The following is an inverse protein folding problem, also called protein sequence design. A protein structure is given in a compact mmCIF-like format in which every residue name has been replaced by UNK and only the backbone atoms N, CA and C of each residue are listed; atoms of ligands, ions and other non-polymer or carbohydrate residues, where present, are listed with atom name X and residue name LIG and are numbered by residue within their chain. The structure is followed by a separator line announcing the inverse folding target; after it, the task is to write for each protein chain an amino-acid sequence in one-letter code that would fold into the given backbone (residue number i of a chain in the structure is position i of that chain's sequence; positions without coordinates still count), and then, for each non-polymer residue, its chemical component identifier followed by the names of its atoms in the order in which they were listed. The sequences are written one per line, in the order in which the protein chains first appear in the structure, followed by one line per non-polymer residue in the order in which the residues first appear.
data_IF_501736129843
#
_entry.id   IF_501736129843
#
_cell.length_a   1.000
_cell.length_b   1.000
_cell.length_c   1.000
_cell.angle_alpha   90.00
_cell.angle_beta   90.00
_cell.angle_gamma   90.00
#
_symmetry.space_group_name_H-M   'P 1'
#
loop_
_entity.id
_entity.type
_entity.pdbx_description
1 polymer ?
#
# COMPACT_ATOMS: atom_id res chain seq x y z
N UNK A 1 -44.19 -24.93 36.15
CA UNK A 1 -42.91 -24.63 36.14
C UNK A 1 -42.18 -25.33 35.38
N UNK A 2 -42.60 -26.61 34.46
CA UNK A 2 -41.54 -26.66 33.25
C UNK A 2 -41.56 -26.20 32.02
N UNK A 3 -43.13 -25.62 31.84
CA UNK A 3 -42.92 -24.56 29.97
C UNK A 3 -42.18 -23.72 30.28
N UNK A 4 -42.08 -23.11 31.50
CA UNK A 4 -40.93 -21.64 31.23
C UNK A 4 -39.70 -21.86 31.06
N UNK A 5 -38.76 -23.01 31.51
CA UNK A 5 -37.86 -23.69 31.36
C UNK A 5 -37.37 -24.17 30.34
N UNK A 6 -38.52 -24.78 29.18
CA UNK A 6 -37.98 -24.79 27.60
C UNK A 6 -38.35 -24.07 27.06
N UNK A 7 -39.43 -23.31 27.32
CA UNK A 7 -39.21 -21.74 26.06
C UNK A 7 -38.24 -20.75 26.55
N UNK A 8 -37.70 -21.03 28.03
CA UNK A 8 -35.94 -20.09 28.03
C UNK A 8 -35.02 -20.89 27.06
N UNK A 9 -34.77 -22.57 27.36
CA UNK A 9 -34.13 -22.44 26.49
C UNK A 9 -33.87 -23.15 25.27
N UNK A 10 -35.59 -23.00 24.48
CA UNK A 10 -35.77 -23.13 22.66
C UNK A 10 -35.02 -21.38 22.55
N UNK A 11 -35.33 -20.22 23.20
CA UNK A 11 -35.33 -18.73 23.14
C UNK A 11 -33.56 -18.72 22.71
N UNK A 12 -32.88 -19.22 24.19
CA UNK A 12 -31.54 -19.40 24.13
C UNK A 12 -30.81 -20.43 22.86
N UNK A 13 -31.37 -20.95 22.69
CA UNK A 13 -30.69 -22.51 21.23
C UNK A 13 -31.32 -21.08 20.07
N UNK A 14 -32.21 -20.37 19.58
CA UNK A 14 -32.21 -19.83 18.50
C UNK A 14 -31.60 -18.40 18.65
N UNK A 15 -31.37 -17.71 20.23
CA UNK A 15 -30.32 -16.51 19.58
C UNK A 15 -28.91 -17.19 19.43
N UNK A 16 -28.54 -18.18 20.05
CA UNK A 16 -27.28 -18.39 19.82
C UNK A 16 -27.25 -19.14 18.28
N UNK A 17 -28.24 -19.50 17.67
CA UNK A 17 -27.80 -20.11 16.43
C UNK A 17 -27.97 -18.66 15.65
N UNK A 18 -28.94 -17.25 16.05
CA UNK A 18 -28.73 -16.01 15.27
C UNK A 18 -27.37 -15.58 15.19
N UNK A 19 -26.76 -15.69 16.34
CA UNK A 19 -25.33 -15.00 17.07
C UNK A 19 -24.80 -15.27 16.33
N UNK A 20 -24.37 -17.14 15.80
CA UNK A 20 -23.35 -17.53 15.22
C UNK A 20 -23.73 -17.48 13.86
N UNK A 21 -24.92 -17.18 13.11
CA UNK A 21 -25.21 -17.08 11.68
C UNK A 21 -24.75 -15.70 11.70
N UNK A 22 -24.85 -14.21 12.23
CA UNK A 22 -24.48 -13.25 12.16
C UNK A 22 -22.79 -13.03 12.36
N UNK A 23 -22.01 -13.65 13.03
CA UNK A 23 -20.96 -13.94 13.00
C UNK A 23 -20.28 -14.71 12.06
N UNK A 24 -20.83 -15.64 11.03
CA UNK A 24 -20.31 -15.69 10.16
C UNK A 24 -20.79 -14.85 8.75
N UNK A 25 -21.02 -13.78 9.16
CA UNK A 25 -21.63 -12.97 7.60
C UNK A 25 -20.29 -12.14 7.46
N UNK A 26 -20.24 -11.46 6.01
CA UNK A 26 -19.21 -10.44 5.74
C UNK A 26 -18.65 -9.46 6.73
N UNK A 27 -17.77 -8.82 7.08
CA UNK A 27 -17.68 -7.60 7.80
C UNK A 27 -17.29 -6.49 6.86
N UNK A 28 -17.08 -5.37 6.90
CA UNK A 28 -16.84 -4.36 6.23
C UNK A 28 -16.14 -3.93 6.44
N UNK A 29 -15.08 -4.62 7.01
CA UNK A 29 -13.75 -4.70 7.66
C UNK A 29 -12.27 -5.41 7.26
N UNK A 30 -11.22 -4.98 7.42
CA UNK A 30 -9.54 -5.52 7.16
C UNK A 30 -9.43 -5.53 8.25
N UNK A 31 -8.42 -6.51 8.03
CA UNK A 31 -7.19 -6.81 9.46
C UNK A 31 -5.97 -7.30 9.03
N UNK A 32 -5.16 -5.67 9.29
CA UNK A 32 -3.75 -5.55 9.04
C UNK A 32 -3.01 -6.80 10.48
N UNK A 33 -1.83 -7.16 9.63
CA UNK A 33 -1.32 -7.86 11.01
C UNK A 33 0.42 -8.09 10.97
N UNK A 34 1.12 -8.15 11.20
CA UNK A 34 2.41 -8.33 10.72
C UNK A 34 2.82 -9.43 9.56
N UNK A 35 3.64 -8.84 8.67
CA UNK A 35 3.37 -9.84 7.45
C UNK A 35 5.32 -10.33 7.78
N UNK A 36 5.19 -10.82 7.01
CA UNK A 36 6.98 -11.72 6.41
C UNK A 36 8.19 -10.52 6.82
N UNK A 37 9.01 -11.28 7.30
CA UNK A 37 10.41 -10.71 6.92
C UNK A 37 11.29 -10.97 6.35
N UNK A 38 12.10 -9.83 5.43
CA UNK A 38 12.92 -10.19 4.46
C UNK A 38 14.37 -9.80 4.53
N UNK A 39 14.86 -10.15 4.84
CA UNK A 39 17.18 -10.18 4.38
C UNK A 39 17.16 -9.22 3.03
N UNK A 40 17.31 -8.11 3.37
CA UNK A 40 17.56 -7.36 1.70
C UNK A 40 18.80 -7.32 1.84
N UNK A 41 19.85 -8.20 2.50
CA UNK A 41 21.44 -8.27 2.17
C UNK A 41 21.25 -10.33 1.46
N UNK A 42 20.43 -10.44 1.82
CA UNK A 42 20.24 -12.03 1.60
C UNK A 42 19.91 -12.37 0.31
N UNK A 43 19.25 -13.39 0.32
CA UNK A 43 18.75 -14.35 -0.80
C UNK A 43 17.12 -14.08 -1.04
N UNK A 44 16.44 -14.21 -1.35
CA UNK A 44 14.58 -14.76 -1.77
C UNK A 44 14.13 -15.46 -2.98
N UNK A 45 13.59 -16.47 -2.95
CA UNK A 45 13.20 -17.79 -3.76
C UNK A 45 12.00 -16.34 -4.68
N UNK A 46 12.52 -16.25 -5.70
CA UNK A 46 11.61 -15.88 -7.00
C UNK A 46 11.38 -16.94 -8.02
N UNK A 47 10.31 -18.05 -8.26
CA UNK A 47 9.79 -18.96 -8.94
C UNK A 47 10.84 -20.26 -8.90
N UNK A 48 10.73 -20.29 -7.88
CA UNK A 48 12.17 -21.56 -7.16
C UNK A 48 13.46 -21.25 -7.54
N UNK A 49 13.97 -20.03 -7.64
CA UNK A 49 15.60 -19.62 -7.65
C UNK A 49 15.73 -19.06 -6.87
N UNK A 50 16.61 -19.17 -6.04
CA UNK A 50 16.99 -18.04 -4.97
C UNK A 50 17.87 -16.90 -5.56
N UNK A 51 17.82 -16.06 -5.41
CA UNK A 51 18.30 -14.46 -6.28
C UNK A 51 18.59 -13.34 -5.13
N UNK A 52 19.53 -12.73 -4.82
CA UNK A 52 19.79 -11.71 -4.58
C UNK A 52 18.79 -10.77 -4.24
N UNK A 53 18.36 -10.14 -3.12
CA UNK A 53 16.97 -9.06 -2.80
C UNK A 53 17.62 -7.64 -3.66
N UNK A 54 18.77 -7.50 -3.15
CA UNK A 54 19.65 -6.34 -4.16
C UNK A 54 20.85 -6.80 -4.44
N UNK A 55 20.89 -6.21 -5.72
CA UNK A 55 22.44 -6.64 -7.17
C UNK A 55 22.69 -5.59 -7.29
N UNK A 56 23.71 -5.31 -7.02
CA UNK A 56 24.48 -4.11 -8.09
C UNK A 56 26.25 -4.53 -8.83
N UNK A 57 25.30 -4.96 -9.88
CA UNK A 57 26.40 -5.69 -10.93
C UNK A 57 27.51 -4.87 -11.28
N UNK A 58 27.38 -3.51 -11.29
CA UNK A 58 28.59 -2.28 -11.80
C UNK A 58 29.54 -1.57 -10.71
N UNK A 59 29.30 -2.20 -9.30
CA UNK A 59 29.98 -1.85 -8.14
C UNK A 59 30.93 -2.87 -7.61
N UNK A 60 32.12 -2.87 -6.59
CA UNK A 60 31.70 -3.76 -6.18
C UNK A 60 31.29 -3.36 -4.55
N UNK A 61 30.64 -4.50 -4.50
CA UNK A 61 29.92 -4.78 -2.96
C UNK A 61 30.86 -5.37 -1.89
N UNK A 62 30.51 -5.16 -0.81
CA UNK A 62 31.49 -6.12 0.52
C UNK A 62 30.68 -6.83 1.21
N UNK A 63 31.52 -7.91 1.68
CA UNK A 63 30.63 -9.38 2.28
C UNK A 63 30.34 -8.46 3.95
N UNK A 64 29.17 -8.87 4.40
CA UNK A 64 28.56 -8.09 5.95
C UNK A 64 27.88 -9.94 6.46
N UNK A 65 28.19 -10.04 7.37
CA UNK A 65 27.89 -11.45 8.20
C UNK A 65 26.80 -10.84 9.27
N UNK A 66 25.79 -9.44 9.11
CA UNK A 66 24.50 -8.96 9.65
C UNK A 66 23.25 -8.76 8.36
N UNK A 67 22.62 -9.12 9.00
CA UNK A 67 21.12 -8.65 8.29
C UNK A 67 20.19 -7.53 7.96
N UNK A 68 20.12 -7.28 7.03
CA UNK A 68 19.13 -5.81 7.56
C UNK A 68 17.63 -6.48 6.88
N UNK A 69 16.94 -6.29 7.79
CA UNK A 69 15.75 -6.58 7.97
C UNK A 69 14.46 -5.93 7.38
N UNK A 70 13.68 -6.32 6.32
CA UNK A 70 12.39 -5.42 5.80
C UNK A 70 11.63 -5.88 6.12
N UNK A 71 10.66 -5.40 7.54
CA UNK A 71 9.59 -5.39 8.31
C UNK A 71 8.43 -5.31 7.18
N UNK A 72 7.29 -5.99 6.64
CA UNK A 72 6.13 -5.68 5.90
C UNK A 72 5.09 -6.05 6.94
N UNK A 73 4.01 -5.53 6.59
CA UNK A 73 2.64 -5.49 7.02
C UNK A 73 2.00 -6.28 5.60
N UNK A 74 0.49 -7.15 6.34
CA UNK A 74 0.09 -7.84 5.66
C UNK A 74 -1.32 -7.48 5.61
N UNK A 75 -2.43 -7.05 4.81
CA UNK A 75 -3.78 -7.06 5.20
C UNK A 75 -4.56 -8.38 4.64
N UNK A 76 -5.40 -8.72 5.84
CA UNK A 76 -6.52 -9.96 5.14
C UNK A 76 -7.45 -9.53 5.40
N UNK A 77 -8.09 -9.90 3.91
CA UNK A 77 -9.18 -9.09 2.79
C UNK A 77 -9.38 -8.37 2.29
N UNK A 78 -10.44 -9.01 1.76
CA UNK A 78 -10.45 -7.49 0.00
C UNK A 78 -11.74 -7.61 -0.36
N UNK A 79 -12.19 -6.42 -1.05
CA UNK A 79 -13.62 -6.27 -1.48
C UNK A 79 -14.10 -7.86 -2.14
N UNK A 80 -13.87 -8.82 -2.84
CA UNK A 80 -14.24 -9.84 -3.02
C UNK A 80 -14.09 -11.12 -2.09
N UNK A 81 -12.95 -11.26 -1.44
CA UNK A 81 -13.30 -11.85 0.11
C UNK A 81 -13.01 -11.39 1.40
N UNK A 82 -14.23 -11.14 2.25
CA UNK A 82 -14.06 -10.22 3.23
C UNK A 82 -14.00 -11.34 4.68
N UNK A 83 -13.46 -10.76 5.81
CA UNK A 83 -12.83 -11.70 6.78
C UNK A 83 -14.80 -11.67 7.28
N UNK A 84 -14.92 -12.85 7.78
CA UNK A 84 -16.45 -12.31 9.10
C UNK A 84 -16.30 -12.27 10.29
N UNK A 85 -17.18 -11.78 10.99
CA UNK A 85 -17.21 -10.73 12.47
C UNK A 85 -16.26 -11.69 13.27
N UNK A 86 -16.35 -13.12 13.40
CA UNK A 86 -15.40 -13.90 14.17
C UNK A 86 -13.96 -13.93 13.97
N UNK A 87 -13.19 -13.56 13.05
CA UNK A 87 -11.77 -13.16 12.28
C UNK A 87 -11.89 -11.60 13.16
N UNK A 88 -13.11 -10.48 12.83
CA UNK A 88 -12.62 -8.91 13.41
C UNK A 88 -12.83 -9.19 14.68
N UNK A 89 -13.37 -9.67 15.30
CA UNK A 89 -13.68 -9.73 17.02
C UNK A 89 -12.32 -10.41 17.69
N UNK A 90 -12.09 -11.29 17.08
CA UNK A 90 -10.82 -12.59 17.57
C UNK A 90 -9.31 -11.44 17.19
N UNK A 91 -9.53 -10.74 15.77
CA UNK A 91 -8.33 -9.62 15.67
C UNK A 91 -8.14 -8.27 16.77
N UNK A 92 -9.30 -8.09 16.89
CA UNK A 92 -9.66 -6.82 18.08
C UNK A 92 -8.65 -7.59 19.70
N UNK A 93 -8.65 -8.27 19.81
CA UNK A 93 -8.42 -8.74 21.13
C UNK A 93 -6.81 -9.01 20.83
N UNK A 94 -6.12 -9.16 19.55
CA UNK A 94 -4.53 -9.30 19.71
C UNK A 94 -4.15 -8.00 19.23
N UNK A 95 -3.38 -7.79 20.21
CA UNK A 95 -2.65 -6.82 20.40
C UNK A 95 -1.56 -6.49 19.10
N UNK A 96 -1.51 -7.19 18.14
CA UNK A 96 0.14 -7.42 16.84
C UNK A 96 -1.21 -7.24 16.12
N UNK A 97 -2.71 -6.91 15.93
CA UNK A 97 -3.45 -6.93 14.92
C UNK A 97 -3.97 -5.69 14.94
N UNK A 98 -4.93 -5.01 13.41
CA UNK A 98 -5.31 -3.92 13.76
C UNK A 98 -6.72 -4.08 12.80
N UNK A 99 -7.85 -3.35 13.50
CA UNK A 99 -8.98 -3.76 12.36
C UNK A 99 -9.40 -2.35 11.58
N UNK A 100 -9.14 -2.28 10.58
CA UNK A 100 -9.30 -0.92 9.72
C UNK A 100 -10.86 -1.23 8.87
N UNK A 101 -11.30 -0.43 8.60
CA UNK A 101 -12.38 0.40 7.69
C UNK A 101 -11.96 -0.46 6.33
N UNK A 102 -12.91 -1.12 5.43
CA UNK A 102 -12.44 -1.28 4.30
C UNK A 102 -12.05 -0.51 3.10
N UNK A 103 -13.23 0.55 3.38
CA UNK A 103 -13.20 1.89 2.17
C UNK A 103 -11.59 2.55 2.83
N UNK A 104 -11.14 2.80 4.02
CA UNK A 104 -10.07 3.51 3.90
C UNK A 104 -9.02 2.59 3.17
N UNK A 105 -9.11 1.65 3.08
CA UNK A 105 -7.86 0.84 2.31
C UNK A 105 -8.41 0.36 0.78
N UNK A 106 -9.19 0.68 0.62
CA UNK A 106 -10.16 0.56 -1.16
C UNK A 106 -11.33 1.29 -1.25
N UNK A 107 -11.61 2.45 -1.43
CA UNK A 107 -12.13 3.16 -1.65
C UNK A 107 -13.41 2.98 -3.07
N UNK A 108 -14.36 3.46 -2.46
CA UNK A 108 -15.50 3.11 -3.38
C UNK A 108 -15.38 3.98 -4.73
N UNK A 109 -14.81 4.78 -5.18
CA UNK A 109 -14.42 6.15 -6.11
C UNK A 109 -13.55 5.73 -6.91
N UNK A 110 -12.99 4.79 -7.31
CA UNK A 110 -11.94 4.10 -7.79
C UNK A 110 -11.88 2.73 -8.12
N UNK A 111 -12.04 2.72 -9.69
CA UNK A 111 -12.00 1.32 -10.00
C UNK A 111 -10.31 0.44 -9.99
N UNK A 112 -10.17 -0.64 -9.88
CA UNK A 112 -8.91 -1.41 -9.97
C UNK A 112 -8.33 -0.97 -11.19
N UNK A 113 -8.44 -1.05 -11.80
CA UNK A 113 -7.62 -0.79 -13.12
C UNK A 113 -7.36 0.82 -13.01
N UNK A 114 -8.17 1.45 -12.90
CA UNK A 114 -7.81 3.30 -12.22
C UNK A 114 -6.61 3.28 -11.30
N UNK A 115 -6.77 2.43 -10.40
CA UNK A 115 -5.64 2.23 -9.09
C UNK A 115 -4.46 1.75 -9.55
N UNK A 116 -4.39 0.72 -10.08
CA UNK A 116 -3.07 -0.56 -10.82
C UNK A 116 -2.24 0.82 -11.65
N UNK A 117 -3.04 1.63 -12.74
CA UNK A 117 -2.60 2.51 -13.35
C UNK A 117 -2.01 3.92 -12.75
N UNK A 118 -2.38 4.54 -11.60
CA UNK A 118 -2.50 5.20 -10.99
C UNK A 118 -0.72 4.87 -10.27
N UNK A 119 -1.01 3.61 -9.54
CA UNK A 119 0.52 3.18 -8.49
C UNK A 119 1.82 3.15 -9.18
N UNK A 120 1.29 2.65 -10.47
CA UNK A 120 2.03 2.22 -11.46
C UNK A 120 3.43 3.80 -11.50
N UNK A 121 2.67 4.76 -11.94
CA UNK A 121 3.11 5.92 -12.14
C UNK A 121 3.70 6.58 -11.32
N UNK A 122 2.91 6.80 -9.57
CA UNK A 122 3.19 6.66 -8.68
C UNK A 122 4.85 5.77 -8.31
N UNK A 123 4.84 4.58 -8.40
CA UNK A 123 5.86 3.83 -8.09
C UNK A 123 7.34 4.00 -9.11
N UNK A 124 6.50 4.52 -10.30
CA UNK A 124 7.90 4.80 -11.20
C UNK A 124 8.29 6.15 -11.10
N UNK A 125 7.48 7.19 -10.60
CA UNK A 125 7.78 8.11 -9.89
C UNK A 125 9.02 8.06 -8.41
N UNK A 126 8.15 7.47 -7.59
CA UNK A 126 9.00 6.58 -6.51
C UNK A 126 10.45 6.45 -6.47
N UNK A 127 10.87 5.52 -7.49
CA UNK A 127 12.00 4.82 -8.40
C UNK A 127 12.68 6.10 -8.59
N UNK A 128 12.09 7.02 -9.55
CA UNK A 128 13.07 8.06 -9.78
C UNK A 128 13.87 8.73 -8.89
N UNK A 129 13.12 9.21 -7.98
CA UNK A 129 12.88 10.30 -6.88
C UNK A 129 14.20 9.69 -5.82
N UNK A 130 14.37 8.06 -5.75
CA UNK A 130 14.60 7.12 -4.95
C UNK A 130 16.50 7.40 -5.22
N UNK A 131 16.82 7.78 -6.96
CA UNK A 131 17.75 6.95 -7.84
C UNK A 131 18.42 8.37 -7.75
N UNK A 132 17.95 9.46 -7.41
CA UNK A 132 18.13 11.00 -7.42
C UNK A 132 18.33 11.35 -6.14
N UNK A 133 17.99 11.02 -5.06
CA UNK A 133 18.29 11.18 -3.87
C UNK A 133 19.75 10.38 -3.88
N UNK A 134 19.90 9.56 -3.89
CA UNK A 134 20.96 8.66 -3.95
C UNK A 134 22.44 9.13 -4.78
N UNK A 135 21.82 9.44 -6.14
CA UNK A 135 22.81 9.82 -6.90
C UNK A 135 23.44 11.37 -5.97
N UNK A 136 22.19 11.90 -5.86
CA UNK A 136 22.52 13.41 -5.21
C UNK A 136 23.48 13.41 -3.69
N UNK A 137 23.55 12.15 -2.70
CA UNK A 137 24.12 11.95 -1.75
C UNK A 137 25.69 11.14 -2.11
N UNK A 138 25.62 10.80 -3.64
CA UNK A 138 27.15 10.48 -3.61
C UNK A 138 27.72 11.73 -4.42
N UNK A 139 27.60 12.66 -4.42
CA UNK A 139 28.29 14.26 -5.15
C UNK A 139 27.51 13.43 -7.18
N UNK A 140 26.48 13.16 -7.36
CA UNK A 140 26.49 12.86 -8.81
C UNK A 140 25.10 14.04 -9.10
N UNK A 141 25.53 15.42 -10.11
CA UNK A 141 24.88 15.95 -10.92
C UNK A 141 23.66 15.54 -10.85
N UNK A 142 22.55 15.44 -10.76
CA UNK A 142 21.34 14.63 -11.49
C UNK A 142 20.68 16.01 -12.24
N UNK A 143 20.53 16.03 -13.77
CA UNK A 143 19.53 17.47 -13.95
C UNK A 143 18.13 17.34 -13.50
N UNK A 144 17.17 18.40 -13.29
CA UNK A 144 16.21 17.79 -12.97
C UNK A 144 15.47 19.03 -14.02
N UNK A 145 14.81 18.46 -14.84
CA UNK A 145 13.43 19.02 -15.67
C UNK A 145 11.95 19.33 -15.34
N UNK A 146 11.43 20.19 -14.92
CA UNK A 146 10.20 20.34 -14.60
C UNK A 146 9.07 20.37 -15.99
N UNK A 147 8.69 19.57 -15.86
CA UNK A 147 7.93 19.15 -17.50
C UNK A 147 5.82 19.44 -17.16
N UNK A 148 5.69 20.16 -18.04
CA UNK A 148 4.01 20.21 -17.68
C UNK A 148 3.47 19.24 -17.88
N UNK A 149 2.27 18.82 -17.03
CA UNK A 149 1.89 17.34 -17.42
C UNK A 149 0.63 17.27 -18.01
N UNK A 150 -0.46 18.80 -17.76
CA UNK A 150 -1.52 18.90 -18.38
C UNK A 150 -1.72 20.22 -18.62
N UNK A 151 -2.56 20.77 -19.23
CA UNK A 151 -2.92 22.65 -19.18
C UNK A 151 -4.22 21.93 -18.92
N UNK A 152 -5.10 22.95 -18.33
CA UNK A 152 -6.57 23.23 -18.07
C UNK A 152 -7.19 23.74 -18.96
N UNK A 153 -8.38 23.11 -19.58
CA UNK A 153 -9.18 24.22 -20.34
C UNK A 153 -9.66 25.14 -19.58
N UNK A 154 -9.21 26.38 -20.75
CA UNK A 154 -10.09 27.97 -20.33
C UNK A 154 -9.32 28.51 -19.32
N UNK A 155 -8.02 27.80 -18.90
CA UNK A 155 -6.70 28.78 -18.33
C UNK A 155 -6.23 29.34 -18.88
N UNK A 156 -5.66 30.43 -17.77
CA UNK A 156 -4.87 31.55 -18.87
C UNK A 156 -3.23 31.10 -19.45
N UNK A 157 -2.95 29.86 -18.95
CA UNK A 157 -1.92 28.88 -20.05
C UNK A 157 -2.45 28.33 -21.52
N UNK A 158 -3.80 28.10 -21.49
CA UNK A 158 -4.07 27.89 -22.39
C UNK A 158 -3.62 28.46 -24.23
N UNK A 159 -3.27 27.72 -24.54
CA UNK A 159 -2.88 27.91 -25.89
C UNK A 159 -0.93 28.62 -25.77
N UNK A 160 -0.65 29.00 -24.35
CA UNK A 160 0.62 29.50 -23.91
C UNK A 160 1.24 28.54 -23.83
N UNK A 161 0.84 26.87 -22.76
CA UNK A 161 1.68 26.06 -22.64
C UNK A 161 0.89 25.06 -22.99
N UNK A 162 2.08 24.06 -23.60
CA UNK A 162 1.33 22.12 -23.99
C UNK A 162 1.92 21.41 -23.26
N UNK A 163 1.01 20.38 -22.89
CA UNK A 163 1.47 19.30 -21.89
C UNK A 163 2.87 18.89 -22.88
N UNK A 164 3.64 18.19 -22.15
CA UNK A 164 5.69 18.29 -22.43
C UNK A 164 6.26 19.34 -22.66
N UNK A 165 5.92 20.12 -22.23
CA UNK A 165 6.89 21.56 -22.66
C UNK A 165 7.72 21.56 -21.10
N UNK A 166 8.76 21.80 -21.25
CA UNK A 166 9.95 21.80 -20.53
C UNK A 166 10.11 23.46 -19.81
N UNK A 167 9.68 23.76 -18.27
CA UNK A 167 9.79 24.44 -17.81
C UNK A 167 11.32 25.42 -16.86
N UNK A 168 11.72 26.38 -17.24
CA UNK A 168 13.29 26.93 -17.40
C UNK A 168 13.46 27.91 -16.18
N UNK A 169 12.68 28.94 -16.28
CA UNK A 169 12.11 29.93 -15.60
C UNK A 169 10.99 30.08 -15.38
N UNK A 170 10.66 31.00 -14.28
CA UNK A 170 9.39 31.55 -13.73
C UNK A 170 9.24 32.75 -13.08
N UNK A 171 8.82 33.44 -13.42
CA UNK A 171 9.12 35.06 -13.06
C UNK A 171 10.35 35.81 -13.45
N UNK A 172 11.72 35.04 -14.34
CA UNK A 172 12.69 34.85 -14.60
C UNK A 172 13.74 34.64 -13.38
N UNK A 173 13.34 33.67 -12.48
CA UNK A 173 13.96 33.09 -11.29
C UNK A 173 14.27 31.08 -12.56
N UNK A 174 15.45 31.29 -12.30
CA UNK A 174 15.86 29.87 -12.75
C UNK A 174 15.71 28.74 -11.73
N UNK A 175 14.18 27.45 -12.14
CA UNK A 175 14.12 26.56 -11.46
C UNK A 175 14.60 25.72 -10.74
N UNK A 176 16.20 25.57 -11.34
CA UNK A 176 17.60 25.08 -10.82
C UNK A 176 17.72 24.91 -9.12
N UNK A 177 17.35 25.91 -8.76
CA UNK A 177 16.99 26.10 -7.14
C UNK A 177 15.94 25.78 -6.20
N UNK A 178 14.67 25.51 -6.91
CA UNK A 178 13.80 24.81 -5.95
C UNK A 178 13.83 23.52 -5.61
N UNK A 179 14.33 23.30 -4.20
CA UNK A 179 14.06 22.56 -3.51
C UNK A 179 12.81 21.78 -2.89
#
# INVERSE_FOLDING_TARGET
PPRRRRVGRVLAGTGAVLALALGLMPSPYVIEQPGPVFDTLGTSDHEGTERPLISIPDRTTYPTDGSLDMLTVSVVGNPAQRPDWFAVVSAWLDPTRSVVPMEAVFPADQTAEQRDARNQVQMTDSQQDAVAAALTELGIAVPRTLQVQSVLDGSSAEGALRAGDAIRTVDGADLADLQ
#
